data_IF_595764411584
#
_entry.id   IF_595764411584
#
_cell.length_a   1.000
_cell.length_b   1.000
_cell.length_c   1.000
_cell.angle_alpha   90.00
_cell.angle_beta   90.00
_cell.angle_gamma   90.00
#
_symmetry.space_group_name_H-M   'P 1'
#
loop_
_entity.id
_entity.type
_entity.pdbx_description
1 polymer ?
#
# COMPACT_ATOMS: atom_id res chain seq x y z
N UNK A 1 -18.88 -2.36 23.02
CA UNK A 1 -19.02 -2.73 21.79
C UNK A 1 -19.75 -4.02 22.03
N UNK A 2 -21.19 -4.19 21.54
CA UNK A 2 -21.93 -4.64 21.77
C UNK A 2 -21.78 -5.94 20.89
N UNK A 3 -21.01 -7.53 21.65
CA UNK A 3 -21.38 -8.31 21.27
C UNK A 3 -22.93 -8.94 21.38
N UNK A 4 -23.39 -8.90 19.75
CA UNK A 4 -24.27 -9.80 19.59
C UNK A 4 -25.52 -9.35 18.03
N UNK A 5 -24.18 -9.54 17.23
CA UNK A 5 -24.89 -9.48 15.72
C UNK A 5 -24.09 -10.26 14.68
N UNK A 6 -24.83 -11.86 15.14
CA UNK A 6 -24.74 -12.92 14.02
C UNK A 6 -25.16 -12.21 13.19
N UNK A 7 -24.30 -11.81 11.78
CA UNK A 7 -24.93 -10.90 10.61
C UNK A 7 -25.41 -12.72 10.00
N UNK A 8 -26.59 -12.51 9.85
CA UNK A 8 -27.65 -13.49 8.93
C UNK A 8 -27.33 -12.79 7.32
N UNK A 9 -26.70 -13.82 6.66
CA UNK A 9 -26.33 -13.92 5.11
C UNK A 9 -27.21 -13.36 4.73
N UNK A 10 -27.19 -12.33 3.73
CA UNK A 10 -28.51 -12.04 3.11
C UNK A 10 -28.99 -12.98 2.51
N UNK A 11 -30.18 -13.06 2.46
CA UNK A 11 -30.80 -13.54 1.68
C UNK A 11 -30.90 -13.88 0.05
N UNK A 12 -30.55 -14.63 -0.46
CA UNK A 12 -29.99 -14.56 -2.18
C UNK A 12 -31.56 -14.06 -2.65
N UNK A 13 -30.40 -13.04 -3.72
CA UNK A 13 -31.82 -12.85 -4.92
C UNK A 13 -31.61 -13.51 -6.17
N UNK A 14 -32.48 -14.14 -7.03
CA UNK A 14 -33.14 -14.51 -7.84
C UNK A 14 -32.66 -13.75 -9.13
N UNK A 15 -32.21 -13.64 -9.56
CA UNK A 15 -32.20 -13.07 -11.17
C UNK A 15 -32.08 -13.79 -12.74
N UNK A 16 -33.15 -13.44 -13.52
CA UNK A 16 -33.04 -14.02 -14.49
C UNK A 16 -33.12 -13.57 -15.99
N UNK A 17 -31.82 -13.56 -16.36
CA UNK A 17 -31.80 -12.23 -17.36
C UNK A 17 -31.61 -13.21 -18.75
N UNK A 18 -31.96 -12.92 -19.99
CA UNK A 18 -32.43 -13.45 -21.44
C UNK A 18 -31.68 -12.60 -22.59
N UNK A 19 -31.13 -12.90 -23.70
CA UNK A 19 -30.61 -12.07 -24.59
C UNK A 19 -29.07 -11.58 -24.88
N UNK A 20 -28.76 -11.68 -23.65
CA UNK A 20 -27.20 -11.86 -23.38
C UNK A 20 -26.28 -12.25 -23.87
N UNK A 21 -24.44 -12.52 -24.12
CA UNK A 21 -23.90 -13.08 -24.20
C UNK A 21 -23.14 -13.14 -23.35
N UNK A 22 -22.79 -14.33 -23.09
CA UNK A 22 -22.06 -14.53 -21.57
C UNK A 22 -20.77 -14.57 -21.71
N UNK A 23 -20.15 -13.67 -20.89
CA UNK A 23 -18.73 -13.26 -20.43
C UNK A 23 -18.00 -14.22 -19.80
N UNK A 24 -16.76 -14.56 -20.14
CA UNK A 24 -16.38 -15.40 -19.48
C UNK A 24 -15.57 -15.47 -17.90
N UNK A 25 -15.95 -16.21 -16.76
CA UNK A 25 -15.90 -15.36 -15.39
C UNK A 25 -15.10 -16.99 -14.90
N UNK A 26 -14.28 -16.43 -14.09
CA UNK A 26 -12.82 -17.31 -13.17
C UNK A 26 -13.53 -16.62 -11.80
N UNK A 27 -13.64 -17.90 -11.19
CA UNK A 27 -13.90 -17.62 -9.58
C UNK A 27 -12.65 -18.78 -8.86
N UNK A 28 -11.91 -18.02 -8.33
CA UNK A 28 -11.24 -18.97 -7.45
C UNK A 28 -11.29 -20.31 -6.29
N UNK A 29 -11.54 -21.23 -6.63
CA UNK A 29 -11.68 -22.70 -5.69
C UNK A 29 -13.04 -22.82 -5.99
N UNK A 30 -13.49 -22.30 -7.23
CA UNK A 30 -15.24 -22.66 -8.00
C UNK A 30 -15.00 -23.01 -9.10
N UNK A 31 -14.33 -22.30 -10.27
CA UNK A 31 -14.31 -22.34 -11.61
C UNK A 31 -12.85 -23.48 -11.55
N UNK A 32 -13.21 -24.64 -12.35
CA UNK A 32 -12.57 -26.04 -12.88
C UNK A 32 -11.66 -25.42 -14.03
N UNK A 33 -10.37 -25.75 -14.07
CA UNK A 33 -9.69 -25.42 -15.21
C UNK A 33 -10.33 -25.60 -16.59
N UNK A 34 -10.79 -26.81 -16.70
CA UNK A 34 -11.47 -26.91 -18.07
C UNK A 34 -13.15 -26.18 -18.32
N UNK A 35 -13.85 -26.03 -17.37
CA UNK A 35 -14.98 -24.83 -16.96
C UNK A 35 -14.20 -23.49 -18.19
N UNK A 36 -13.05 -23.26 -17.22
CA UNK A 36 -12.22 -21.71 -17.49
C UNK A 36 -11.81 -21.95 -19.05
N UNK A 37 -11.10 -23.38 -19.70
CA UNK A 37 -11.15 -23.15 -20.91
C UNK A 37 -11.99 -23.65 -21.77
N UNK A 38 -13.47 -24.11 -21.00
CA UNK A 38 -14.57 -24.29 -22.48
C UNK A 38 -15.10 -22.50 -22.44
N UNK A 39 -15.14 -21.68 -21.36
CA UNK A 39 -15.99 -20.74 -21.04
C UNK A 39 -15.14 -19.63 -22.38
N UNK A 40 -13.78 -19.70 -22.21
CA UNK A 40 -12.77 -18.78 -22.94
C UNK A 40 -13.11 -19.16 -24.64
N UNK A 41 -12.87 -20.52 -24.89
CA UNK A 41 -13.46 -21.21 -26.63
C UNK A 41 -14.65 -20.82 -26.83
N UNK A 42 -15.56 -20.69 -26.11
CA UNK A 42 -17.34 -20.32 -26.76
C UNK A 42 -17.28 -19.09 -26.51
N UNK A 43 -16.77 -18.30 -25.45
CA UNK A 43 -17.47 -16.91 -25.62
C UNK A 43 -17.03 -15.92 -26.59
N UNK A 44 -17.96 -15.32 -27.36
CA UNK A 44 -17.87 -14.20 -28.01
C UNK A 44 -17.81 -12.92 -27.38
N UNK A 45 -17.87 -12.58 -26.06
CA UNK A 45 -18.18 -11.35 -25.27
C UNK A 45 -16.50 -10.78 -25.35
N UNK A 46 -16.50 -9.43 -25.45
CA UNK A 46 -15.09 -8.77 -25.54
C UNK A 46 -13.84 -8.38 -24.06
N UNK A 47 -15.02 -8.75 -22.90
CA UNK A 47 -14.62 -9.00 -21.77
C UNK A 47 -14.89 -10.22 -20.33
N UNK A 48 -14.33 -9.83 -19.91
CA UNK A 48 -14.63 -11.03 -18.15
C UNK A 48 -14.20 -10.99 -17.36
N UNK A 49 -14.27 -11.92 -16.10
CA UNK A 49 -13.60 -11.32 -14.99
C UNK A 49 -12.79 -12.47 -14.60
N UNK A 50 -12.18 -11.86 -13.75
CA UNK A 50 -11.32 -13.00 -12.64
C UNK A 50 -11.38 -12.67 -11.18
N UNK A 51 -11.99 -13.29 -10.35
CA UNK A 51 -12.44 -12.88 -9.01
C UNK A 51 -11.63 -13.74 -7.74
N UNK A 52 -10.67 -13.83 -6.78
CA UNK A 52 -9.92 -14.18 -6.15
C UNK A 52 -11.16 -13.64 -4.63
N UNK A 53 -10.52 -14.10 -3.39
CA UNK A 53 -11.19 -13.54 -2.38
C UNK A 53 -11.06 -12.33 -2.29
N UNK A 54 -9.74 -11.43 -2.10
CA UNK A 54 -9.47 -10.01 -2.28
C UNK A 54 -9.62 -8.61 -3.30
N UNK A 55 -9.11 -9.74 -4.45
CA UNK A 55 -9.26 -9.04 -5.71
C UNK A 55 -10.10 -9.49 -6.94
N UNK A 56 -10.72 -8.68 -7.81
CA UNK A 56 -11.17 -8.92 -8.91
C UNK A 56 -10.56 -7.72 -9.78
N UNK A 57 -10.11 -8.77 -11.32
CA UNK A 57 -9.97 -8.28 -12.71
C UNK A 57 -11.60 -8.39 -13.27
N UNK A 58 -11.44 -7.01 -14.06
CA UNK A 58 -12.10 -7.05 -15.22
C UNK A 58 -11.00 -6.85 -16.47
N UNK A 59 -11.11 -7.70 -17.46
CA UNK A 59 -9.96 -7.51 -18.22
C UNK A 59 -10.84 -8.49 -19.85
N UNK A 60 -10.09 -7.57 -21.00
CA UNK A 60 -10.32 -8.39 -22.41
C UNK A 60 -10.18 -9.77 -22.62
N UNK A 61 -11.06 -10.42 -23.32
CA UNK A 61 -10.86 -11.82 -23.35
C UNK A 61 -9.63 -12.31 -23.79
N UNK A 62 -8.79 -11.54 -25.01
CA UNK A 62 -8.12 -11.79 -25.64
C UNK A 62 -6.59 -11.61 -24.37
N UNK A 63 -6.60 -10.72 -23.64
CA UNK A 63 -5.77 -10.78 -22.26
C UNK A 63 -5.85 -11.90 -21.50
N UNK A 64 -7.28 -12.47 -21.54
CA UNK A 64 -7.59 -13.44 -20.26
C UNK A 64 -7.15 -14.68 -21.29
N UNK A 65 -7.49 -14.89 -22.44
CA UNK A 65 -6.36 -15.73 -22.86
C UNK A 65 -5.53 -16.46 -23.05
N UNK A 66 -4.63 -15.44 -22.57
CA UNK A 66 -2.69 -15.29 -23.01
C UNK A 66 -2.75 -15.90 -20.82
N UNK A 67 -3.60 -16.20 -19.90
CA UNK A 67 -3.27 -16.70 -18.96
C UNK A 67 -3.41 -18.11 -18.69
N UNK A 68 -2.21 -18.66 -18.52
CA UNK A 68 -1.50 -19.52 -18.61
C UNK A 68 -2.85 -20.60 -17.02
N UNK A 69 -2.13 -19.56 -15.72
CA UNK A 69 -2.41 -20.16 -14.61
C UNK A 69 -3.69 -18.80 -14.04
N UNK A 70 -4.91 -19.07 -14.07
CA UNK A 70 -5.65 -18.00 -13.26
C UNK A 70 -5.70 -17.81 -11.72
N UNK A 71 -5.58 -19.29 -11.45
CA UNK A 71 -5.55 -19.57 -9.82
C UNK A 71 -4.40 -18.32 -9.18
N UNK A 72 -3.01 -19.06 -9.87
CA UNK A 72 -1.65 -18.34 -9.57
C UNK A 72 -1.90 -16.60 -9.56
N UNK A 73 -2.32 -16.21 -10.61
CA UNK A 73 -2.82 -15.48 -10.37
C UNK A 73 -3.79 -14.66 -9.39
N UNK A 74 -4.93 -15.15 -9.45
CA UNK A 74 -5.91 -14.32 -8.46
C UNK A 74 -5.00 -14.33 -6.68
N UNK A 75 -4.48 -15.33 -6.84
CA UNK A 75 -3.66 -16.08 -5.67
C UNK A 75 -2.79 -15.21 -5.40
N UNK A 76 -2.12 -15.11 -5.84
CA UNK A 76 -1.05 -13.44 -5.83
C UNK A 76 -1.06 -12.17 -5.47
N UNK A 77 -2.53 -11.65 -5.99
CA UNK A 77 -3.03 -10.77 -6.11
C UNK A 77 -4.07 -10.55 -4.97
N UNK A 78 -4.64 -11.66 -4.28
CA UNK A 78 -4.70 -11.75 -2.63
C UNK A 78 -4.19 -11.44 -2.04
N UNK A 79 -2.87 -12.01 -2.23
CA UNK A 79 -1.33 -12.04 -1.49
C UNK A 79 -1.31 -10.44 -1.32
N UNK A 80 -1.28 -9.83 -2.49
CA UNK A 80 -0.41 -8.46 -2.44
C UNK A 80 -1.59 -7.47 -1.70
N UNK A 81 -2.80 -7.77 -1.47
CA UNK A 81 -3.90 -7.34 -0.92
C UNK A 81 -4.01 -7.34 0.72
N UNK A 82 -3.88 -8.59 1.30
CA UNK A 82 -3.29 -8.73 2.41
C UNK A 82 -2.40 -8.66 2.89
N UNK A 83 -1.01 -8.09 2.29
CA UNK A 83 -0.01 -7.31 2.61
C UNK A 83 0.09 -5.82 2.50
N UNK A 84 -0.74 -5.53 2.17
CA UNK A 84 -0.97 -3.72 1.55
C UNK A 84 -2.12 -3.73 2.87
N UNK A 85 -2.89 -4.39 3.73
CA UNK A 85 -3.66 -4.19 4.67
C UNK A 85 -2.61 -4.29 5.97
N UNK A 86 -2.18 -5.40 5.74
CA UNK A 86 -1.13 -5.82 7.29
C UNK A 86 -0.37 -4.38 7.40
N UNK A 87 0.23 -3.87 6.40
CA UNK A 87 1.00 -2.65 6.51
C UNK A 87 0.59 -1.71 6.73
N UNK A 88 -0.71 -1.14 6.48
CA UNK A 88 -1.86 -0.02 7.00
C UNK A 88 -2.47 -0.36 7.88
N UNK A 89 -2.09 -1.18 8.79
CA UNK A 89 -2.46 -1.29 10.24
C UNK A 89 -4.06 -1.92 10.39
N UNK A 90 -4.57 -2.43 9.24
CA UNK A 90 -5.96 -2.69 9.21
C UNK A 90 -6.06 -4.40 9.64
N UNK A 91 -6.76 -3.98 11.35
CA UNK A 91 -7.02 -5.61 11.52
C UNK A 91 -8.67 -6.58 11.25
N UNK A 92 -9.77 -5.46 10.64
CA UNK A 92 -10.66 -5.91 10.35
C UNK A 92 -11.03 -6.90 8.89
N UNK A 93 -11.98 -7.39 8.63
CA UNK A 93 -12.34 -7.54 7.76
C UNK A 93 -12.65 -6.95 6.21
N UNK A 94 -12.34 -6.99 5.55
CA UNK A 94 -12.99 -6.23 4.39
C UNK A 94 -14.06 -6.41 3.56
N UNK A 95 -15.06 -5.66 3.84
CA UNK A 95 -16.40 -6.20 3.30
C UNK A 95 -16.91 -6.55 1.67
N UNK A 96 -16.07 -6.00 0.74
CA UNK A 96 -15.99 -6.36 -0.64
C UNK A 96 -14.31 -6.31 -1.40
N UNK A 97 -14.28 -6.78 -2.62
CA UNK A 97 -12.92 -7.29 -3.02
C UNK A 97 -12.81 -5.48 -3.67
N UNK A 98 -10.92 -5.34 -4.13
CA UNK A 98 -10.59 -5.06 -4.86
C UNK A 98 -10.87 -4.96 -5.99
N UNK A 99 -10.77 -4.10 -6.72
CA UNK A 99 -11.08 -3.88 -8.11
C UNK A 99 -10.04 -3.40 -9.23
N UNK A 100 -9.42 -3.81 -10.43
CA UNK A 100 -8.43 -3.70 -11.14
C UNK A 100 -9.34 -3.78 -12.92
N UNK A 101 -9.71 -2.46 -13.44
CA UNK A 101 -10.21 -2.23 -15.03
C UNK A 101 -9.17 -1.46 -15.67
N UNK A 102 -8.75 -2.20 -16.69
CA UNK A 102 -7.95 -1.41 -17.65
C UNK A 102 -8.60 -0.44 -18.54
N UNK A 103 -8.75 0.50 -18.88
CA UNK A 103 -8.68 1.76 -20.05
C UNK A 103 -8.17 1.87 -20.96
N UNK A 104 -8.76 2.06 -22.36
CA UNK A 104 -8.40 3.90 -22.81
C UNK A 104 -8.48 4.77 -22.55
N UNK A 105 -9.36 5.27 -22.07
CA UNK A 105 -10.45 6.60 -21.11
C UNK A 105 -9.98 6.24 -19.81
N UNK A 106 -9.18 6.66 -19.15
CA UNK A 106 -9.45 6.32 -17.55
C UNK A 106 -9.51 8.02 -17.42
N UNK A 107 -9.90 8.33 -15.76
CA UNK A 107 -10.26 9.46 -15.79
C UNK A 107 -9.07 10.38 -15.10
N UNK A 108 -7.89 9.73 -14.71
CA UNK A 108 -6.68 10.95 -14.15
C UNK A 108 -5.33 9.69 -15.01
N UNK A 109 -4.58 10.43 -15.44
CA UNK A 109 -3.01 9.94 -15.50
C UNK A 109 -2.91 9.23 -16.13
N UNK A 110 -1.54 8.11 -16.26
CA UNK A 110 -1.93 6.48 -16.95
C UNK A 110 -2.09 5.48 -15.86
N UNK A 111 -2.34 5.44 -14.74
CA UNK A 111 -2.45 5.16 -13.82
C UNK A 111 -3.27 5.70 -12.62
N UNK A 112 -4.71 5.40 -11.92
CA UNK A 112 -5.30 6.02 -10.74
C UNK A 112 -5.74 5.03 -9.43
N UNK A 113 -5.64 5.09 -8.50
CA UNK A 113 -6.36 4.58 -7.70
C UNK A 113 -8.05 5.39 -7.42
N UNK A 114 -8.16 4.40 -6.22
CA UNK A 114 -9.68 4.64 -6.37
C UNK A 114 -10.63 2.98 -6.30
N UNK A 115 -12.01 2.74 -6.35
CA UNK A 115 -12.87 1.84 -6.72
C UNK A 115 -13.49 1.75 -7.71
N UNK A 116 -13.07 1.63 -9.09
CA UNK A 116 -12.24 0.29 -9.31
C UNK A 116 -10.40 1.26 -9.12
N UNK A 117 -9.64 0.36 -8.66
CA UNK A 117 -7.88 0.91 -9.44
C UNK A 117 -7.87 0.52 -10.51
N UNK A 118 -7.57 1.97 -11.33
CA UNK A 118 -7.34 1.46 -12.97
C UNK A 118 -6.44 1.98 -13.77
N UNK A 119 -6.10 1.18 -14.62
CA UNK A 119 -4.64 1.95 -15.69
C UNK A 119 -5.09 1.80 -17.17
N UNK A 120 -4.24 2.33 -17.59
CA UNK A 120 -4.42 2.69 -19.31
C UNK A 120 -3.87 1.22 -19.71
N UNK A 121 -5.07 0.82 -20.43
CA UNK A 121 -4.92 -0.32 -21.16
C UNK A 121 -3.97 -0.78 -21.47
N UNK A 122 -2.87 -0.75 -21.93
CA UNK A 122 -1.36 -1.36 -21.82
C UNK A 122 -1.12 -2.16 -20.81
N UNK A 123 -1.46 -1.77 -19.17
CA UNK A 123 -1.56 -2.59 -18.19
C UNK A 123 -2.29 -3.75 -18.05
N UNK A 124 -3.12 -4.22 -18.61
CA UNK A 124 -4.32 -5.31 -18.68
C UNK A 124 -2.95 -6.85 -19.04
N UNK A 125 -1.87 -6.62 -19.87
CA UNK A 125 -1.28 -7.33 -19.83
C UNK A 125 -0.13 -7.65 -19.04
N UNK A 126 0.50 -6.32 -18.14
CA UNK A 126 1.70 -6.49 -17.27
C UNK A 126 0.26 -6.79 -15.73
N UNK A 127 -0.56 -6.40 -15.38
CA UNK A 127 -1.41 -7.23 -14.20
C UNK A 127 -1.50 -8.72 -13.82
N UNK A 128 -1.12 -9.63 -15.09
CA UNK A 128 -1.24 -11.19 -15.26
C UNK A 128 0.05 -11.10 -15.40
N UNK A 129 1.05 -10.71 -15.56
CA UNK A 129 2.63 -11.01 -16.05
C UNK A 129 3.23 -11.63 -14.33
N UNK A 130 2.82 -12.70 -13.92
CA UNK A 130 3.42 -13.15 -12.70
C UNK A 130 4.98 -13.15 -12.40
N UNK A 131 5.57 -13.30 -13.44
CA UNK A 131 7.33 -13.46 -13.66
C UNK A 131 7.77 -11.87 -13.59
N UNK A 132 7.29 -11.14 -14.11
CA UNK A 132 7.99 -9.91 -13.58
C UNK A 132 7.08 -8.95 -12.43
N UNK A 133 6.01 -9.33 -11.53
CA UNK A 133 5.09 -8.85 -10.82
C UNK A 133 6.00 -9.70 -9.63
N UNK A 134 6.68 -10.98 -9.15
CA UNK A 134 7.24 -11.73 -8.52
C UNK A 134 8.46 -11.21 -8.35
N UNK A 135 9.53 -10.93 -9.30
CA UNK A 135 10.52 -10.62 -9.42
C UNK A 135 11.33 -9.29 -9.45
N UNK A 136 10.36 -8.48 -10.15
CA UNK A 136 10.91 -6.85 -10.58
C UNK A 136 9.32 -5.90 -9.68
N UNK A 137 8.46 -6.37 -9.33
CA UNK A 137 7.45 -6.26 -8.90
C UNK A 137 6.60 -4.62 -10.01
N UNK A 138 5.75 -4.41 -9.78
CA UNK A 138 5.28 -2.99 -10.48
C UNK A 138 4.98 -2.02 -9.74
N UNK A 139 5.79 -0.74 -9.63
CA UNK A 139 5.83 0.56 -8.59
C UNK A 139 4.79 1.05 -9.10
N UNK A 140 3.91 1.20 -9.99
CA UNK A 140 2.74 2.16 -10.21
C UNK A 140 1.24 1.31 -9.36
N UNK A 141 1.60 0.21 -9.78
CA UNK A 141 0.59 -0.52 -9.05
C UNK A 141 0.48 -0.91 -7.64
N UNK A 142 1.42 -0.45 -7.06
CA UNK A 142 1.51 -0.92 -5.26
C UNK A 142 1.23 0.48 -4.87
N UNK A 143 1.81 1.89 -6.16
CA UNK A 143 1.73 2.89 -5.60
C UNK A 143 0.13 3.15 -5.18
N UNK A 144 -0.65 3.16 -6.88
CA UNK A 144 -1.55 3.34 -6.14
C UNK A 144 -3.03 2.30 -5.35
N UNK A 145 -2.15 0.95 -5.51
CA UNK A 145 -2.86 0.68 -4.28
C UNK A 145 -2.35 1.09 -2.70
N UNK A 146 -1.41 1.29 -2.48
CA UNK A 146 -0.91 2.48 -1.36
C UNK A 146 -1.85 3.71 -1.34
N UNK A 147 -2.36 4.41 -2.19
CA UNK A 147 -3.28 5.25 -1.95
C UNK A 147 -4.55 4.68 -1.18
N UNK A 148 -5.16 3.74 -1.71
CA UNK A 148 -6.58 3.09 -1.13
C UNK A 148 -5.92 2.93 0.44
N UNK A 149 -5.03 2.44 0.97
CA UNK A 149 -4.17 1.79 1.68
C UNK A 149 -3.91 3.23 3.34
N UNK A 150 -3.66 4.07 2.55
CA UNK A 150 -2.80 5.15 3.37
C UNK A 150 -3.80 5.52 4.04
N UNK A 151 -3.28 6.21 5.38
CA UNK A 151 -4.35 6.94 6.56
C UNK A 151 -4.17 8.16 6.57
N UNK A 152 -4.82 9.20 6.63
CA UNK A 152 -4.47 10.92 6.63
C UNK A 152 -4.20 11.29 7.99
N UNK A 153 -4.37 10.16 9.13
CA UNK A 153 -3.76 10.61 10.06
C UNK A 153 -2.25 10.75 10.47
N UNK A 154 -1.73 9.57 9.33
CA UNK A 154 -0.13 9.92 9.82
C UNK A 154 0.75 10.77 8.12
N UNK A 155 -0.86 11.45 7.31
CA UNK A 155 0.24 12.07 6.63
C UNK A 155 -0.22 13.43 6.88
N UNK A 156 1.17 13.85 6.72
CA UNK A 156 1.49 15.13 7.47
C UNK A 156 0.91 16.68 6.69
N UNK A 157 0.80 16.24 5.65
CA UNK A 157 0.48 17.71 4.38
C UNK A 157 0.37 17.01 3.56
N UNK A 158 -0.45 17.82 2.40
CA UNK A 158 -0.04 17.39 0.98
C UNK A 158 0.93 17.21 0.38
N UNK A 159 2.10 17.68 0.93
CA UNK A 159 3.38 17.33 0.27
C UNK A 159 3.58 15.69 0.81
N UNK A 160 3.15 15.03 1.83
CA UNK A 160 2.91 13.89 1.96
C UNK A 160 2.26 12.80 1.75
N UNK A 161 1.15 13.17 1.00
CA UNK A 161 -0.24 12.17 0.23
C UNK A 161 0.83 11.58 -0.50
N UNK A 162 2.22 11.78 -1.30
CA UNK A 162 2.60 11.21 -2.23
C UNK A 162 4.09 10.27 -1.72
N UNK A 163 4.11 10.88 -0.44
CA UNK A 163 5.06 10.37 0.80
C UNK A 163 4.99 8.80 1.04
N UNK A 164 3.94 8.97 1.52
CA UNK A 164 2.98 7.48 2.32
C UNK A 164 2.58 6.64 1.40
N UNK A 165 1.50 7.12 0.29
CA UNK A 165 1.82 6.24 -0.62
C UNK A 165 2.96 5.56 -0.99
N UNK A 166 4.29 6.08 -1.39
CA UNK A 166 5.55 5.62 -1.16
C UNK A 166 6.22 4.21 -0.64
N UNK A 167 5.63 5.38 0.32
CA UNK A 167 5.92 4.07 1.92
C UNK A 167 5.59 2.49 1.54
N UNK A 168 4.56 2.67 1.24
CA UNK A 168 3.44 1.60 1.06
C UNK A 168 3.82 0.98 -0.12
N UNK A 169 4.40 1.38 -0.91
CA UNK A 169 5.15 0.70 -2.37
C UNK A 169 6.27 -0.18 -1.65
N UNK A 170 7.08 0.50 -1.15
CA UNK A 170 8.33 0.18 -0.88
C UNK A 170 8.49 -1.31 -0.02
N UNK A 171 7.08 -1.27 1.01
CA UNK A 171 6.70 -2.40 1.46
C UNK A 171 6.24 -3.24 0.80
N UNK A 172 5.18 -3.28 -0.37
CA UNK A 172 4.91 -4.13 -1.25
C UNK A 172 5.99 -4.52 -2.07
N UNK A 173 6.85 -3.97 -2.49
CA UNK A 173 8.14 -4.41 -3.22
C UNK A 173 8.78 -5.10 -2.38
N UNK A 174 9.25 -4.78 -1.22
CA UNK A 174 9.62 -5.77 -0.22
C UNK A 174 8.92 -7.33 -0.37
N UNK A 175 7.61 -7.04 0.69
CA UNK A 175 6.71 -8.35 0.44
C UNK A 175 6.29 -9.08 -0.31
N UNK A 176 6.40 -8.35 -1.52
CA UNK A 176 6.38 -9.33 -2.61
C UNK A 176 7.28 -9.70 -3.67
N UNK A 177 8.69 -9.21 -3.55
CA UNK A 177 9.38 -9.30 -5.16
C UNK A 177 10.51 -9.32 -4.36
N UNK A 178 11.02 -9.17 -2.72
CA UNK A 178 12.12 -9.40 -2.20
C UNK A 178 12.87 -8.18 -2.01
N UNK A 179 12.74 -7.32 -2.78
CA UNK A 179 13.38 -6.22 -3.27
C UNK A 179 14.20 -5.15 -1.59
N UNK A 180 15.29 -4.92 -2.04
CA UNK A 180 15.68 -4.10 -0.53
C UNK A 180 15.17 -2.66 -0.96
N UNK A 181 14.39 -1.47 0.45
CA UNK A 181 14.17 -0.59 -0.20
C UNK A 181 15.12 -0.16 -0.80
N UNK A 182 16.31 0.40 -0.83
CA UNK A 182 17.36 0.96 -1.37
C UNK A 182 17.21 0.76 -2.87
N UNK A 183 16.98 -0.61 -2.92
CA UNK A 183 16.88 -1.06 -4.57
C UNK A 183 15.68 -1.09 -5.40
N UNK A 184 14.61 -0.84 -4.49
CA UNK A 184 13.35 -1.14 -4.86
C UNK A 184 12.76 -0.10 -5.97
N UNK A 185 13.80 0.92 -6.36
CA UNK A 185 13.60 1.96 -7.96
C UNK A 185 15.04 2.14 -8.27
N UNK A 186 15.02 1.74 -9.58
CA UNK A 186 15.98 2.04 -10.53
C UNK A 186 16.91 2.85 -10.72
N UNK A 187 18.24 3.22 -9.90
CA UNK A 187 18.91 4.53 -9.94
C UNK A 187 18.55 5.09 -8.60
N UNK A 188 17.91 4.50 -7.87
CA UNK A 188 17.58 5.78 -6.83
C UNK A 188 18.62 5.82 -6.08
N UNK A 189 19.54 7.43 -5.77
CA UNK A 189 20.57 7.74 -4.63
C UNK A 189 20.02 7.81 -3.50
N UNK A 190 19.70 6.78 -2.41
CA UNK A 190 19.35 7.04 -1.54
C UNK A 190 20.06 8.17 -0.67
N UNK A 191 20.94 7.99 -0.43
CA UNK A 191 21.79 9.13 0.59
C UNK A 191 22.02 10.35 -0.07
N UNK A 192 21.71 10.27 -1.55
CA UNK A 192 21.93 12.16 -2.04
C UNK A 192 20.81 12.67 -1.66
N UNK A 193 19.50 12.20 -1.99
CA UNK A 193 18.08 12.29 -1.71
C UNK A 193 17.65 12.77 -0.28
N UNK A 194 18.17 11.79 0.32
CA UNK A 194 17.72 12.04 2.19
C UNK A 194 19.10 13.51 2.33
N UNK A 195 20.36 13.62 1.95
CA UNK A 195 21.14 14.76 2.17
C UNK A 195 19.85 16.02 2.03
N UNK A 196 19.43 15.99 0.50
CA UNK A 196 18.73 16.62 -0.26
C UNK A 196 17.64 16.92 0.77
N UNK A 197 16.93 16.12 1.30
CA UNK A 197 15.44 16.24 1.93
C UNK A 197 15.68 17.16 3.22
N UNK A 198 17.19 16.69 4.14
CA UNK A 198 17.40 17.40 5.09
C UNK A 198 17.72 18.89 4.98
N UNK A 199 18.07 19.34 3.94
CA UNK A 199 18.31 20.66 3.33
C UNK A 199 17.51 21.41 2.85
N UNK A 200 16.21 20.36 2.87
CA UNK A 200 15.07 21.30 2.84
C UNK A 200 14.26 21.04 1.11
N UNK A 201 14.88 19.96 0.31
CA UNK A 201 14.17 19.38 -0.93
C UNK A 201 12.65 18.97 -0.31
N UNK A 202 11.64 19.20 -0.93
CA UNK A 202 10.46 18.52 -0.60
C UNK A 202 9.58 17.80 -1.56
N UNK A 203 10.31 17.50 -2.42
CA UNK A 203 9.70 15.88 -3.30
C UNK A 203 9.35 15.03 -3.05
N UNK A 204 8.32 13.99 -3.19
CA UNK A 204 7.96 12.90 -2.50
C UNK A 204 8.79 11.89 -2.23
N UNK A 205 9.90 11.87 -3.47
CA UNK A 205 10.93 11.14 -3.17
C UNK A 205 11.98 11.44 -2.59
N UNK A 206 12.74 12.68 -2.20
CA UNK A 206 13.65 13.12 -1.19
C UNK A 206 13.37 12.74 0.17
N UNK A 207 11.72 13.27 0.35
CA UNK A 207 11.17 12.87 1.39
C UNK A 207 10.63 11.95 2.29
N UNK A 208 10.63 10.52 0.97
CA UNK A 208 10.28 9.12 1.66
C UNK A 208 11.89 8.36 1.85
N UNK A 209 12.85 9.00 1.83
CA UNK A 209 14.17 8.76 2.37
C UNK A 209 14.34 8.93 3.92
N UNK A 210 13.15 9.61 4.29
CA UNK A 210 13.10 9.84 5.97
C UNK A 210 12.77 8.39 6.41
N UNK A 211 12.44 7.63 6.03
CA UNK A 211 11.67 6.42 6.77
C UNK A 211 12.48 4.92 6.21
N UNK A 212 13.75 5.25 5.26
CA UNK A 212 14.74 4.74 4.68
C UNK A 212 15.66 4.14 5.74
N UNK A 213 16.12 4.85 6.80
CA UNK A 213 17.22 4.43 7.93
C UNK A 213 15.92 4.32 9.25
N UNK A 214 15.02 4.31 9.24
CA UNK A 214 13.82 4.05 10.46
C UNK A 214 13.66 2.07 9.73
N UNK A 215 13.20 2.00 8.37
CA UNK A 215 13.32 0.61 8.19
C UNK A 215 14.53 0.07 8.65
N UNK A 216 15.49 0.55 7.85
CA UNK A 216 16.77 -0.11 8.33
C UNK A 216 17.20 -0.46 9.62
N UNK A 217 17.36 0.42 10.79
CA UNK A 217 17.64 0.13 12.14
C UNK A 217 16.10 -0.30 13.15
N UNK A 218 15.05 -0.59 12.50
CA UNK A 218 13.96 -1.36 13.25
C UNK A 218 12.78 -1.92 12.20
N UNK A 219 13.04 -2.46 10.92
CA UNK A 219 12.46 -3.17 10.42
C UNK A 219 10.86 -2.35 9.77
N UNK A 220 10.21 -2.65 8.72
CA UNK A 220 8.87 -2.94 8.45
C UNK A 220 7.75 -2.70 9.05
N UNK A 221 8.06 -3.28 10.51
CA UNK A 221 7.47 -3.81 11.15
C UNK A 221 7.18 -3.01 12.53
N UNK A 222 7.89 -2.03 12.71
CA UNK A 222 7.95 -0.74 13.68
C UNK A 222 6.62 0.24 13.11
N UNK A 223 7.00 0.22 11.68
CA UNK A 223 5.78 0.82 10.99
C UNK A 223 4.42 0.66 11.26
N UNK A 224 4.70 -0.84 10.61
CA UNK A 224 3.11 -1.49 10.56
C UNK A 224 2.59 -1.28 12.50
N UNK A 225 2.88 -1.86 13.05
CA UNK A 225 2.48 -1.27 14.52
C UNK A 225 2.24 0.08 14.96
N UNK A 226 3.20 1.04 14.45
CA UNK A 226 2.70 2.14 14.70
C UNK A 226 1.62 2.65 13.86
N UNK A 227 1.47 2.19 12.60
CA UNK A 227 0.02 2.72 12.10
C UNK A 227 -1.18 1.52 12.41
N UNK A 228 -1.18 0.01 12.90
CA UNK A 228 -1.81 -0.03 13.74
C UNK A 228 -2.45 0.72 14.90
N UNK A 229 -1.55 1.09 15.46
CA UNK A 229 -2.20 2.02 16.99
C UNK A 229 -2.80 3.21 16.30
N UNK A 230 -2.93 3.42 15.23
CA UNK A 230 -4.12 4.53 14.90
C UNK A 230 -5.66 3.54 14.65
N UNK A 231 -5.70 2.87 14.71
CA UNK A 231 -7.72 2.28 14.23
C UNK A 231 -7.50 1.63 16.08
N UNK A 232 -6.75 1.80 16.99
CA UNK A 232 -7.18 1.49 18.83
C UNK A 232 -8.66 2.47 18.72
N UNK A 233 -9.17 2.37 19.63
CA UNK A 233 -10.27 3.28 20.18
C UNK A 233 -10.42 4.44 20.48
N UNK A 234 -8.88 4.70 21.12
CA UNK A 234 -8.38 6.19 20.74
C UNK A 234 -6.96 6.47 20.06
N UNK A 235 -7.19 5.58 18.81
CA UNK A 235 -5.90 6.04 18.40
C UNK A 235 -5.79 7.04 17.61
N UNK A 236 -7.18 8.04 17.56
CA UNK A 236 -7.17 9.51 17.12
C UNK A 236 -6.76 10.20 18.02
N UNK A 237 -6.70 9.98 19.63
CA UNK A 237 -6.14 11.09 20.12
C UNK A 237 -4.67 12.24 19.69
N UNK A 238 -4.95 12.88 20.01
CA UNK A 238 -4.20 13.92 19.76
C UNK A 238 -3.43 14.18 18.39
N UNK A 239 -4.88 13.78 17.21
CA UNK A 239 -4.44 13.79 15.83
C UNK A 239 -5.42 14.96 15.22
N UNK A 240 -4.75 16.30 15.11
CA UNK A 240 -5.58 17.21 14.45
C UNK A 240 -5.52 17.15 12.99
N UNK A 241 -6.32 18.42 11.94
CA UNK A 241 -5.93 18.70 10.47
C UNK A 241 -4.95 18.83 9.92
N UNK A 242 -4.07 19.87 11.20
CA UNK A 242 -3.12 20.33 10.97
C UNK A 242 -1.57 19.67 10.76
N UNK A 243 -0.35 20.30 10.10
CA UNK A 243 1.09 19.23 9.85
C UNK A 243 1.15 19.32 11.69
N UNK A 244 1.64 20.22 12.69
CA UNK A 244 2.29 19.93 13.80
C UNK A 244 1.79 18.86 14.59
N UNK A 245 0.09 18.90 14.54
CA UNK A 245 -0.56 17.68 15.75
C UNK A 245 -0.10 16.15 14.91
N UNK A 246 -0.12 16.29 14.04
CA UNK A 246 0.20 14.64 13.27
C UNK A 246 1.57 14.39 13.08
N UNK A 247 2.15 14.86 13.01
CA UNK A 247 3.85 14.86 13.23
C UNK A 247 3.97 14.55 14.76
N UNK A 248 3.33 15.33 15.61
CA UNK A 248 3.14 14.84 17.53
C UNK A 248 3.27 13.95 17.79
N UNK A 249 1.98 13.06 17.28
CA UNK A 249 1.16 12.04 17.24
C UNK A 249 1.99 11.10 16.44
N UNK A 250 2.57 11.03 15.63
CA UNK A 250 3.18 9.49 14.67
C UNK A 250 5.11 9.93 15.83
N UNK A 251 5.55 10.87 15.40
CA UNK A 251 6.80 10.88 16.30
C UNK A 251 6.43 10.49 17.78
N UNK A 252 5.48 10.36 18.65
CA UNK A 252 5.40 9.78 19.95
C UNK A 252 5.33 8.57 19.60
N UNK A 253 4.61 7.73 18.45
CA UNK A 253 3.48 6.67 18.40
C UNK A 253 4.98 5.81 18.18
N UNK A 254 5.72 6.02 17.05
CA UNK A 254 6.74 5.36 16.32
C UNK A 254 7.80 5.01 17.71
N UNK A 255 8.11 6.43 18.10
CA UNK A 255 9.44 6.44 19.13
C UNK A 255 8.86 5.61 20.79
N UNK A 256 7.87 5.57 20.85
CA UNK A 256 7.21 4.57 21.82
C UNK A 256 7.33 3.34 21.08
N UNK A 257 7.02 2.71 19.95
CA UNK A 257 7.11 1.81 19.37
C UNK A 257 8.51 0.79 19.02
N UNK A 258 9.55 1.51 19.16
CA UNK A 258 10.58 1.73 18.67
C UNK A 258 11.61 1.20 20.05
N UNK A 259 10.80 1.86 21.08
CA UNK A 259 11.72 2.40 22.74
C UNK A 259 13.11 3.12 22.56
N UNK A 260 13.09 4.15 21.24
CA UNK A 260 14.15 5.54 20.84
C UNK A 260 13.62 6.58 20.64
N UNK A 261 14.07 7.42 21.39
CA UNK A 261 13.34 8.93 20.98
C UNK A 261 13.97 9.60 19.70
N UNK A 262 13.09 9.45 18.68
CA UNK A 262 12.78 9.81 16.89
C UNK A 262 13.23 11.51 17.36
N UNK A 263 12.60 12.32 17.47
CA UNK A 263 12.34 13.24 17.65
C UNK A 263 13.37 14.20 16.80
N UNK A 264 14.91 14.14 17.50
CA UNK A 264 15.80 15.17 16.48
C UNK A 264 16.13 14.58 15.24
N UNK A 265 15.76 13.15 15.20
CA UNK A 265 16.13 12.83 13.96
C UNK A 265 15.19 13.20 13.07
N UNK A 266 13.78 13.82 13.07
CA UNK A 266 12.47 14.13 12.36
C UNK A 266 12.87 15.21 12.34
N UNK A 267 13.64 16.21 13.56
CA UNK A 267 13.25 17.57 13.34
C UNK A 267 15.02 18.47 12.45
N UNK A 268 15.22 17.28 11.79
CA UNK A 268 16.43 17.44 10.57
C UNK A 268 16.17 17.58 9.42
N UNK A 269 14.16 17.31 9.38
CA UNK A 269 13.36 16.97 8.21
C UNK A 269 12.16 18.36 8.25
N UNK A 270 12.88 19.52 9.31
CA UNK A 270 11.53 20.54 9.34
C UNK A 270 10.42 20.05 9.73
N UNK A 271 10.32 18.36 11.10
CA UNK A 271 9.29 17.89 10.90
C UNK A 271 9.56 18.06 12.90
N UNK A 272 9.37 19.19 13.16
CA UNK A 272 9.62 19.34 14.39
C UNK A 272 8.63 19.19 15.88
N UNK A 273 8.64 18.04 16.50
CA UNK A 273 7.73 18.18 17.77
C UNK A 273 7.56 19.26 18.72
N UNK A 274 6.64 19.41 19.11
CA UNK A 274 6.62 20.41 20.52
C UNK A 274 6.90 19.76 21.35
N UNK A 275 7.25 20.95 22.49
CA UNK A 275 7.88 20.86 23.89
C UNK A 275 7.16 19.67 24.48
N UNK A 276 6.23 19.73 25.10
CA UNK A 276 5.23 18.29 25.39
C UNK A 276 5.60 17.10 24.80
N UNK A 277 5.71 16.96 23.65
CA UNK A 277 5.86 15.56 23.00
C UNK A 277 7.51 14.93 23.64
N UNK A 278 8.41 16.25 23.40
CA UNK A 278 9.47 15.76 23.71
C UNK A 278 9.60 15.66 25.23
N UNK A 279 9.29 16.16 26.32
CA UNK A 279 9.23 16.13 27.41
C UNK A 279 8.38 14.35 27.78
N UNK A 280 7.62 13.84 26.89
CA UNK A 280 6.76 12.75 27.45
C UNK A 280 8.19 11.82 26.50
N UNK A 281 8.92 12.18 25.17
CA UNK A 281 9.68 11.05 24.57
C UNK A 281 11.07 11.25 25.73
N UNK A 282 11.84 12.06 26.27
CA UNK A 282 12.68 11.99 26.73
C UNK A 282 13.44 10.90 27.98
N UNK A 283 12.26 10.09 28.37
CA UNK A 283 12.72 9.30 28.75
C UNK A 283 13.30 7.75 28.64
N UNK A 284 13.46 8.15 27.00
CA UNK A 284 13.78 6.97 25.60
C UNK A 284 15.25 7.94 25.73
N UNK A 285 16.21 6.40 25.29
CA UNK A 285 17.69 6.65 24.52
C UNK A 285 17.32 7.36 23.25
N UNK A 286 18.15 8.53 23.07
CA UNK A 286 18.07 9.00 21.88
C UNK A 286 18.61 8.51 20.49
N UNK A 287 17.80 8.42 19.32
CA UNK A 287 17.98 8.39 18.34
C UNK A 287 18.79 9.01 17.35
N UNK A 288 19.56 8.61 16.01
CA UNK A 288 19.84 9.25 14.81
C UNK A 288 20.53 8.15 14.36
N UNK A 289 20.43 7.95 12.98
CA UNK A 289 21.42 7.06 11.94
C UNK A 289 22.52 7.36 12.18
N UNK A 290 23.11 6.20 12.14
CA UNK A 290 24.91 6.19 12.01
C UNK A 290 25.35 7.48 10.92
N UNK A 291 25.08 7.64 9.96
CA UNK A 291 25.58 8.37 8.84
C UNK A 291 24.84 9.71 8.84
N UNK A 292 24.43 9.81 10.28
CA UNK A 292 23.55 10.98 10.46
C UNK A 292 24.16 11.50 12.08
N UNK A 293 25.17 11.11 12.69
CA UNK A 293 25.55 11.42 13.65
C UNK A 293 26.72 12.59 13.28
N UNK A 294 26.62 13.65 13.96
CA UNK A 294 27.76 14.56 14.36
C UNK A 294 28.98 13.92 14.36
N UNK A 295 29.91 14.69 13.80
CA UNK A 295 30.79 14.25 14.59
C UNK A 295 31.17 14.75 15.38
N UNK A 296 31.75 14.13 16.80
CA UNK A 296 31.92 14.69 18.02
C UNK A 296 32.63 15.97 18.12
N UNK A 297 32.09 17.21 18.50
CA UNK A 297 32.89 18.39 18.52
C UNK A 297 33.76 18.62 18.98
N UNK A 298 35.44 18.58 18.32
CA UNK A 298 36.31 18.68 18.66
C UNK A 298 36.52 19.46 20.25
N UNK A 299 37.33 19.19 20.92
CA UNK A 299 36.93 20.00 23.05
C UNK A 299 37.76 21.13 21.98
#
# INVERSE_FOLDING_TARGET
MDENVKSASPAGVELRSSGGVAAPSYKLGTTTPEQWSAQLAATSAPWGEMAGKRFIFSLPVSILRTVKDPAAVMLYWDKVLDEAWKFGGWRGERHVPERFVPDVLISAGYLHSGYPFMGHYNHAREVVDLETLKTKGNWGFFHELGHNHEGQAYTFGSEFVEVVVNLHTLYLMKAMCGLDPRASRSAWKVDAELKSAIEGKRDPFALLTLYVPLIEAFGFESLTKTFQAYWAKDGMEGVGADMPSKVDAFVLRYSTTVGRDCSDYFAKFKLTCTEATKQKLSKLPKFMPAGLMEAPSKP
#
